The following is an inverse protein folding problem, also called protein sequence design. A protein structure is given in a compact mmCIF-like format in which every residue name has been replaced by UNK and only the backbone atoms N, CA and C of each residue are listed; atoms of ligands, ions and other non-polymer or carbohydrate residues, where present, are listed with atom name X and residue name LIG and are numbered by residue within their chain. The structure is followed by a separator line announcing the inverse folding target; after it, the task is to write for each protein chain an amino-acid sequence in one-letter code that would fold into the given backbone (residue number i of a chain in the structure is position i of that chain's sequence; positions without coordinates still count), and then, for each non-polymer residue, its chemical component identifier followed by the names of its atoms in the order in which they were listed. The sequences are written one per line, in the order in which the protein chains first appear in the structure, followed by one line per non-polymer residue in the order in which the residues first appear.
data_IF_879062169469
#
_entry.id   IF_879062169469
#
_cell.length_a   1.000
_cell.length_b   1.000
_cell.length_c   1.000
_cell.angle_alpha   90.00
_cell.angle_beta   90.00
_cell.angle_gamma   90.00
#
_symmetry.space_group_name_H-M   'P 1'
#
loop_
_entity.id
_entity.type
_entity.pdbx_description
1 polymer ?
#
# COMPACT_ATOMS: atom_id res chain seq x y z
N UNK A 1 3.53 4.91 15.37
CA UNK A 1 2.22 4.47 15.10
C UNK A 1 0.77 4.44 15.66
N UNK A 2 0.12 5.22 15.73
CA UNK A 2 -1.19 5.22 17.14
C UNK A 2 -2.11 4.53 16.23
N UNK A 3 -2.82 3.67 15.85
CA UNK A 3 -3.72 2.83 15.42
C UNK A 3 -5.24 3.76 15.75
N UNK A 4 -5.16 4.73 16.44
CA UNK A 4 -6.36 5.09 16.49
C UNK A 4 -6.55 6.78 15.54
N UNK A 5 -5.37 6.71 14.99
CA UNK A 5 -5.35 7.99 13.96
C UNK A 5 -5.66 7.38 12.32
N UNK A 6 -5.95 6.40 12.26
CA UNK A 6 -6.57 6.31 11.12
C UNK A 6 -8.19 5.41 10.88
N UNK A 7 -8.62 5.46 10.28
CA UNK A 7 -10.56 5.20 9.70
C UNK A 7 -9.53 4.05 8.88
N UNK A 8 -8.63 3.51 8.43
CA UNK A 8 -8.77 2.46 7.30
C UNK A 8 -8.35 1.14 8.56
N UNK A 9 -9.54 0.04 8.71
CA UNK A 9 -9.69 -0.56 9.53
C UNK A 9 -8.18 -1.64 9.54
N UNK A 10 -7.84 -2.10 8.06
CA UNK A 10 -7.05 -3.13 7.67
C UNK A 10 -5.28 -2.48 8.80
N UNK A 11 -5.69 -1.22 8.25
CA UNK A 11 -4.11 -0.60 9.24
C UNK A 11 -4.21 -0.16 10.56
N UNK A 12 -5.32 -0.21 10.75
CA UNK A 12 -5.89 -0.28 12.50
C UNK A 12 -5.88 -1.23 13.17
N UNK A 13 -5.94 -2.55 12.60
CA UNK A 13 -6.17 -3.95 13.30
C UNK A 13 -4.48 -4.27 13.21
N UNK A 14 -3.89 -4.27 12.16
CA UNK A 14 -2.16 -4.65 12.15
C UNK A 14 -1.74 -3.67 12.71
N UNK A 15 -1.57 -2.34 13.00
CA UNK A 15 -1.03 -1.65 13.88
C UNK A 15 -1.26 -2.26 15.44
N UNK A 16 -2.98 -2.21 15.87
CA UNK A 16 -2.72 -2.78 16.83
C UNK A 16 -2.16 -4.30 17.59
N UNK A 17 -2.43 -5.22 16.35
CA UNK A 17 -1.51 -6.38 16.42
C UNK A 17 -0.07 -6.42 16.55
N UNK A 18 0.66 -5.00 16.41
CA UNK A 18 2.31 -5.13 16.15
C UNK A 18 2.10 -4.26 17.68
N UNK A 19 1.72 -3.29 17.90
CA UNK A 19 1.66 -2.93 19.59
C UNK A 19 1.65 -3.70 20.46
N UNK A 20 0.70 -4.76 20.33
CA UNK A 20 0.53 -6.12 21.73
C UNK A 20 1.45 -7.19 21.53
N UNK A 21 1.94 -7.58 20.33
CA UNK A 21 2.97 -8.40 20.21
C UNK A 21 3.85 -8.49 19.95
N UNK A 22 4.13 -7.02 18.95
CA UNK A 22 5.59 -6.75 18.00
C UNK A 22 5.46 -7.90 17.18
N UNK A 23 4.45 -8.57 16.37
CA UNK A 23 4.45 -9.16 15.25
C UNK A 23 3.20 -9.49 14.70
N UNK A 24 3.29 -9.57 13.24
CA UNK A 24 1.80 -10.01 12.35
C UNK A 24 2.50 -10.59 11.37
N UNK A 25 2.14 -11.79 10.93
CA UNK A 25 2.11 -12.76 10.34
C UNK A 25 2.72 -11.76 8.43
N UNK A 26 3.42 -12.54 7.66
CA UNK A 26 4.20 -11.97 6.43
C UNK A 26 3.16 -11.69 5.63
N UNK A 27 1.82 -11.99 5.17
CA UNK A 27 1.04 -11.54 4.29
C UNK A 27 0.21 -10.31 5.04
N UNK A 28 0.19 -9.74 5.97
CA UNK A 28 -0.41 -8.10 6.83
C UNK A 28 0.97 -7.38 6.21
N UNK A 29 2.49 -7.72 6.58
CA UNK A 29 3.09 -7.07 6.25
C UNK A 29 3.37 -6.85 5.11
N UNK A 30 3.40 -7.45 3.91
CA UNK A 30 3.66 -7.58 2.39
C UNK A 30 2.63 -6.58 1.89
N UNK A 31 1.03 -6.66 2.39
CA UNK A 31 -0.19 -6.46 1.38
C UNK A 31 -0.87 -5.60 1.96
N UNK A 32 -0.19 -5.23 3.33
CA UNK A 32 -0.85 -3.53 4.15
C UNK A 32 -0.01 -2.68 3.80
N UNK A 33 1.01 -3.20 5.27
CA UNK A 33 2.18 -1.86 5.46
C UNK A 33 3.22 -1.83 4.08
N UNK A 34 3.83 -2.75 3.75
CA UNK A 34 4.74 -2.65 2.36
C UNK A 34 3.84 -2.31 1.32
N UNK A 35 2.99 -2.66 1.09
CA UNK A 35 2.22 -1.92 -0.27
C UNK A 35 1.26 -0.46 -0.24
N UNK A 36 1.33 0.03 1.14
CA UNK A 36 0.65 1.20 1.68
C UNK A 36 2.66 2.12 1.28
N UNK A 37 3.22 1.14 1.84
CA UNK A 37 4.68 2.36 1.74
C UNK A 37 5.14 2.38 0.24
N UNK A 38 4.76 1.49 -0.19
CA UNK A 38 4.82 1.46 -1.59
C UNK A 38 4.21 2.43 -2.95
N UNK A 39 3.11 2.37 -2.28
CA UNK A 39 1.96 3.06 -3.67
C UNK A 39 2.45 4.55 -2.62
N UNK A 40 2.35 4.86 -1.79
CA UNK A 40 2.56 6.44 -1.27
C UNK A 40 3.99 6.61 -1.82
N UNK A 41 4.97 5.84 -1.48
CA UNK A 41 6.34 6.61 -1.96
C UNK A 41 6.93 6.94 -0.78
N UNK A 42 6.98 6.28 0.34
CA UNK A 42 7.66 6.23 1.36
C UNK A 42 9.01 5.98 1.16
N UNK A 43 9.72 7.01 1.50
CA UNK A 43 11.31 6.41 1.86
C UNK A 43 11.26 4.98 2.23
N UNK A 44 12.08 4.10 1.06
CA UNK A 44 12.74 2.82 1.58
C UNK A 44 13.28 2.60 2.75
N UNK A 45 14.25 3.19 3.02
CA UNK A 45 14.91 3.07 4.12
C UNK A 45 14.53 3.39 5.24
N UNK A 46 13.70 4.41 5.64
CA UNK A 46 13.11 4.92 6.70
C UNK A 46 11.77 3.68 6.74
N UNK A 47 11.16 3.12 6.13
CA UNK A 47 10.24 2.12 6.35
C UNK A 47 10.76 1.02 6.78
N UNK A 48 12.14 0.45 5.78
CA UNK A 48 13.30 -0.78 6.58
C UNK A 48 13.75 -0.52 8.08
N UNK A 49 13.84 0.79 8.88
CA UNK A 49 14.16 1.33 9.98
C UNK A 49 12.85 1.07 10.99
N UNK A 50 11.74 1.54 10.50
CA UNK A 50 10.46 1.47 11.05
C UNK A 50 10.35 -0.14 11.49
N UNK A 51 10.05 -1.08 10.24
CA UNK A 51 10.18 -2.32 10.72
C UNK A 51 10.74 -2.81 11.31
N UNK A 52 12.07 -3.00 11.46
CA UNK A 52 13.43 -2.88 12.60
C UNK A 52 12.95 -2.89 13.89
N UNK A 53 12.43 -1.94 14.16
CA UNK A 53 11.82 -1.26 15.51
C UNK A 53 10.78 -2.05 16.17
N UNK A 54 9.79 -2.20 15.07
CA UNK A 54 8.44 -2.54 15.61
C UNK A 54 8.30 -4.15 15.65
N UNK A 55 9.59 -4.95 15.09
CA UNK A 55 8.93 -6.65 15.07
C UNK A 55 10.25 -6.94 15.76
N UNK A 56 9.81 -8.02 16.51
CA UNK A 56 10.80 -9.05 17.20
C UNK A 56 11.24 -10.06 16.61
N UNK A 57 10.75 -10.57 15.31
CA UNK A 57 11.67 -11.36 14.39
C UNK A 57 12.41 -10.39 13.44
N UNK A 58 13.05 -8.89 13.41
CA UNK A 58 13.42 -8.35 12.59
C UNK A 58 14.72 -8.35 12.45
N UNK A 59 15.20 -9.72 11.78
CA UNK A 59 16.74 -9.86 11.32
C UNK A 59 17.30 -9.69 9.99
N UNK A 60 18.15 -8.95 9.91
CA UNK A 60 19.05 -8.21 8.84
C UNK A 60 18.58 -9.08 7.29
N UNK A 61 18.89 -10.23 7.82
CA UNK A 61 18.81 -11.31 6.27
C UNK A 61 17.66 -11.37 6.21
N UNK A 62 16.61 -11.39 6.62
CA UNK A 62 14.93 -11.35 6.23
C UNK A 62 14.74 -9.98 6.14
N UNK A 63 14.57 -8.77 7.03
CA UNK A 63 13.94 -7.79 6.70
C UNK A 63 14.23 -7.19 5.23
N UNK A 64 15.56 -6.78 5.31
CA UNK A 64 16.68 -6.20 3.48
C UNK A 64 15.79 -6.31 2.74
N UNK A 65 16.11 -7.71 2.11
CA UNK A 65 14.85 -8.61 0.88
C UNK A 65 13.99 -8.70 0.93
N UNK A 66 13.06 -8.59 2.01
CA UNK A 66 11.49 -8.77 1.85
C UNK A 66 11.15 -7.07 1.89
N UNK A 67 11.54 -6.02 2.85
CA UNK A 67 10.97 -4.65 2.58
C UNK A 67 12.00 -4.04 1.59
N UNK A 68 12.61 -3.87 1.05
CA UNK A 68 13.52 -3.64 -0.23
C UNK A 68 13.56 -3.98 -1.11
N UNK A 69 13.52 -5.04 -1.26
CA UNK A 69 13.33 -6.25 -2.98
C UNK A 69 11.45 -6.13 -3.03
N UNK A 70 11.19 -7.48 -2.08
CA UNK A 70 10.17 -7.60 -2.45
C UNK A 70 8.86 -6.39 -2.27
N UNK A 71 8.76 -5.30 -0.96
CA UNK A 71 7.89 -5.05 -0.30
C UNK A 71 7.49 -3.74 -1.19
N UNK A 72 8.80 -3.11 -0.89
CA UNK A 72 8.75 -1.23 -1.29
C UNK A 72 9.72 -1.33 -3.02
N UNK A 73 9.87 -2.99 -3.39
CA UNK A 73 10.33 -2.61 -5.60
C UNK A 73 11.18 -1.68 -5.10
N UNK A 74 12.49 -1.40 -4.38
CA UNK A 74 13.10 0.00 -4.40
C UNK A 74 15.01 -1.11 -4.41
N UNK A 75 14.75 -1.91 -5.55
CA UNK A 75 16.19 -2.90 -5.59
C UNK A 75 16.13 -2.73 -7.26
N UNK A 76 15.25 -1.95 -7.87
CA UNK A 76 15.58 -1.79 -9.61
C UNK A 76 14.63 -3.01 -9.98
N UNK A 77 13.50 -3.90 -9.06
CA UNK A 77 12.99 -5.25 -9.61
C UNK A 77 14.41 -6.64 -10.03
N UNK A 78 15.62 -6.32 -9.50
CA UNK A 78 16.29 -7.32 -9.49
C UNK A 78 15.70 -8.97 -8.38
N UNK A 79 15.17 -8.81 -7.48
CA UNK A 79 14.16 -9.38 -7.07
C UNK A 79 12.70 -10.30 -7.04
N UNK A 80 12.17 -8.52 -7.52
CA UNK A 80 10.90 -9.20 -8.37
C UNK A 80 10.64 -8.66 -9.34
N UNK A 81 9.62 -9.67 -10.35
CA UNK A 81 9.82 -8.87 -11.49
C UNK A 81 8.48 -7.97 -12.30
N UNK A 82 7.80 -7.54 -10.94
CA UNK A 82 6.75 -6.63 -10.60
C UNK A 82 6.67 -6.41 -8.95
N UNK A 83 6.20 -5.10 -9.05
CA UNK A 83 6.03 -4.40 -7.68
C UNK A 83 4.29 -5.22 -6.92
N UNK A 84 4.46 -5.44 -5.65
CA UNK A 84 3.28 -5.83 -5.12
C UNK A 84 2.15 -4.77 -5.05
N UNK A 85 2.09 -4.17 -6.16
CA UNK A 85 1.27 -3.02 -5.72
C UNK A 85 -0.14 -3.82 -5.78
N UNK A 86 -1.14 -3.23 -4.75
CA UNK A 86 -2.90 -3.76 -4.95
C UNK A 86 -3.57 -2.38 -4.55
N UNK A 87 -4.41 -2.73 -4.78
CA UNK A 87 -5.86 -2.04 -4.28
C UNK A 87 -7.00 -2.39 -3.30
N UNK A 88 -7.65 -2.16 -2.82
CA UNK A 88 -8.58 -2.48 -2.10
C UNK A 88 -9.32 -3.36 -2.31
N UNK A 89 -9.43 -3.72 -3.22
CA UNK A 89 -10.06 -5.15 -4.08
C UNK A 89 -9.99 -6.24 -3.93
N UNK A 90 -8.33 -6.26 -3.65
CA UNK A 90 -7.70 -7.48 -3.44
C UNK A 90 -7.71 -8.06 -1.83
N UNK A 91 -7.69 -6.73 -1.01
CA UNK A 91 -7.25 -6.79 0.31
C UNK A 91 -8.90 -7.53 1.07
N UNK A 92 -9.88 -6.88 0.12
CA UNK A 92 -11.78 -6.95 0.67
C UNK A 92 -11.47 -8.76 0.39
N UNK A 93 -11.03 -8.99 -0.74
CA UNK A 93 -11.02 -11.06 -1.37
C UNK A 93 -9.88 -11.77 -0.28
N UNK A 94 -9.06 -11.08 -0.01
CA UNK A 94 -7.86 -11.73 0.88
C UNK A 94 -8.41 -11.93 2.50
N UNK A 95 -9.38 -11.12 2.51
CA UNK A 95 -9.62 -11.00 4.31
C UNK A 95 -10.60 -10.09 4.74
N UNK A 96 -11.53 -10.00 5.54
CA UNK A 96 -12.74 -9.55 6.34
C UNK A 96 -12.51 -8.21 7.20
N UNK A 97 -10.99 -7.71 7.13
CA UNK A 97 -10.91 -6.56 7.20
C UNK A 97 -12.33 -5.42 6.61
N UNK A 98 -12.27 -5.61 5.62
CA UNK A 98 -13.18 -4.36 4.99
C UNK A 98 -14.51 -4.66 5.17
N UNK A 99 -15.06 -5.46 5.70
CA UNK A 99 -16.56 -5.70 6.64
C UNK A 99 -16.88 -4.86 7.27
N UNK A 100 -16.18 -4.13 8.06
CA UNK A 100 -16.24 -3.36 9.26
C UNK A 100 -15.56 -1.62 9.09
N UNK A 101 -15.03 -1.93 8.04
CA UNK A 101 -14.18 -0.34 7.20
C UNK A 101 -15.02 0.74 7.05
N UNK A 102 -14.62 1.87 7.34
CA UNK A 102 -16.00 3.04 6.81
C UNK A 102 -15.40 3.23 4.84
N UNK A 103 -14.26 3.21 4.40
CA UNK A 103 -14.41 2.76 3.47
C UNK A 103 -14.43 2.07 2.43
N UNK A 104 -14.95 2.31 1.39
CA UNK A 104 -15.47 1.05 0.50
C UNK A 104 -14.52 0.64 -0.95
N UNK A 105 -14.20 -0.57 -0.44
CA UNK A 105 -12.91 -1.01 -1.20
C UNK A 105 -13.01 -0.97 -2.59
N UNK A 106 -14.01 -0.69 -3.10
CA UNK A 106 -14.47 -1.23 -4.90
C UNK A 106 -14.44 0.46 -5.63
N UNK A 107 -14.97 1.62 -4.59
CA UNK A 107 -14.72 2.92 -5.58
C UNK A 107 -13.50 3.48 -5.07
N UNK A 108 -12.80 4.16 -5.56
CA UNK A 108 -11.24 4.62 -5.98
C UNK A 108 -11.28 6.42 -6.06
N UNK A 109 -12.55 6.97 -5.67
CA UNK A 109 -12.91 8.53 -5.68
C UNK A 109 -13.80 9.16 -5.16
N UNK A 110 -14.16 9.90 -4.22
CA UNK A 110 -15.15 10.71 -3.52
C UNK A 110 -14.78 10.00 -2.18
N UNK A 111 -15.23 10.61 -1.16
CA UNK A 111 -14.87 10.32 0.34
C UNK A 111 -14.96 9.40 0.64
N UNK A 112 -15.92 8.43 0.77
CA UNK A 112 -15.51 6.94 1.19
C UNK A 112 -14.82 5.88 0.34
N UNK A 113 -13.90 6.50 -0.88
CA UNK A 113 -13.39 5.83 -1.86
C UNK A 113 -12.30 5.15 -0.58
N UNK A 114 -11.88 4.01 -0.89
CA UNK A 114 -10.93 3.26 -0.12
C UNK A 114 -9.42 3.81 -0.81
N UNK A 115 -8.54 4.30 0.55
CA UNK A 115 -6.99 5.04 0.27
C UNK A 115 -6.19 4.02 -0.57
N UNK A 116 -6.14 3.11 -0.64
CA UNK A 116 -5.44 1.71 -1.03
C UNK A 116 -5.73 1.61 -2.30
N UNK A 117 -6.85 1.24 -2.64
CA UNK A 117 -7.71 1.73 -4.29
C UNK A 117 -7.51 3.03 -5.08
N UNK A 118 -7.48 4.15 -4.31
CA UNK A 118 -7.52 5.54 -5.03
C UNK A 118 -5.87 5.71 -5.51
N UNK A 119 -4.65 5.08 -3.87
CA UNK A 119 -3.56 5.32 -4.55
C UNK A 119 -2.81 4.37 -4.69
N UNK A 120 -3.64 3.18 -5.74
CA UNK A 120 -2.94 2.36 -6.22
C UNK A 120 -3.00 2.65 -7.84
N UNK A 121 -4.35 3.36 -8.40
CA UNK A 121 -4.28 3.89 -9.38
C UNK A 121 -3.54 5.29 -9.70
N UNK A 122 -3.31 6.03 -8.68
CA UNK A 122 -2.01 7.35 -8.98
C UNK A 122 -0.85 6.88 -8.95
N UNK A 123 -0.24 5.57 -8.15
CA UNK A 123 1.06 4.61 -8.50
C UNK A 123 0.93 4.05 -9.81
N UNK A 124 0.36 3.16 -10.49
CA UNK A 124 0.09 3.30 -11.71
C UNK A 124 0.21 4.13 -12.74
N UNK A 125 -0.54 5.48 -12.55
CA UNK A 125 -0.28 6.65 -12.91
C UNK A 125 1.13 7.27 -13.45
N UNK A 126 1.96 7.37 -12.02
CA UNK A 126 2.66 7.87 -11.67
C UNK A 126 3.96 7.24 -12.80
N UNK A 127 4.24 6.09 -12.69
CA UNK A 127 4.76 5.17 -12.93
C UNK A 127 4.44 4.44 -14.49
N UNK A 128 3.41 4.69 -14.76
CA UNK A 128 2.55 4.28 -16.45
C UNK A 128 4.20 4.09 -17.63
N UNK A 129 5.14 5.22 -17.36
CA UNK A 129 6.09 4.49 -18.30
C UNK A 129 7.01 3.53 -18.07
N UNK A 130 7.32 3.52 -16.95
CA UNK A 130 8.48 2.52 -16.40
C UNK A 130 7.73 1.01 -16.83
N UNK A 131 6.13 1.26 -15.95
CA UNK A 131 5.50 0.00 -16.12
C UNK A 131 4.78 -0.83 -17.93
N UNK A 132 4.72 0.60 -18.51
CA UNK A 132 4.57 0.03 -19.90
C UNK A 132 5.79 -0.89 -21.10
N UNK A 133 7.19 -0.33 -19.91
CA UNK A 133 7.75 -2.04 -20.51
C UNK A 133 8.15 -3.31 -20.13
N UNK A 134 7.15 -3.05 -18.89
CA UNK A 134 7.25 -4.48 -18.14
C UNK A 134 6.26 -5.02 -18.57
N UNK A 135 5.95 -6.51 -19.00
CA UNK A 135 5.35 -7.20 -19.57
C UNK A 135 4.00 -7.73 -18.52
N UNK A 136 4.13 -7.60 -17.30
CA UNK A 136 3.93 -8.51 -16.55
C UNK A 136 2.77 -7.18 -15.99
N UNK A 137 3.21 -5.99 -16.04
CA UNK A 137 2.05 -4.77 -15.65
C UNK A 137 1.21 -4.30 -16.61
N UNK A 138 1.40 -4.61 -18.14
CA UNK A 138 0.70 -4.28 -19.27
C UNK A 138 -0.55 -4.54 -18.94
N UNK A 139 -1.50 -5.21 -18.50
CA UNK A 139 -2.81 -5.55 -18.49
C UNK A 139 -3.10 -3.85 -17.16
N UNK A 140 -2.55 -3.97 -16.46
CA UNK A 140 -2.92 -2.95 -15.04
C UNK A 140 -3.00 -1.58 -15.59
N UNK A 141 -1.63 -1.56 -16.34
CA UNK A 141 -1.16 -0.23 -17.46
C UNK A 141 -2.45 0.52 -18.59
N UNK A 142 -2.59 -0.53 -19.08
CA UNK A 142 -3.65 -0.83 -20.12
C UNK A 142 -5.01 -0.48 -19.44
N UNK A 143 -5.21 -0.84 -18.01
CA UNK A 143 -6.67 -0.25 -17.47
C UNK A 143 -6.69 1.35 -17.00
N UNK A 144 -5.54 1.92 -16.71
CA UNK A 144 -5.51 3.40 -16.65
C UNK A 144 -6.01 4.18 -18.02
N UNK A 145 -5.98 3.61 -19.32
CA UNK A 145 -6.62 4.13 -20.54
C UNK A 145 -8.19 4.09 -20.50
N UNK A 146 -8.75 3.42 -19.82
CA UNK A 146 -9.97 3.28 -19.30
C UNK A 146 -11.00 3.86 -18.44
N UNK A 147 -9.90 4.57 -17.57
CA UNK A 147 -10.77 5.49 -16.99
C UNK A 147 -11.15 6.54 -17.47
N UNK A 148 -12.34 7.05 -16.62
CA UNK A 148 -13.02 8.25 -17.33
C UNK A 148 -12.75 9.55 -16.06
N UNK A 149 -12.19 9.21 -14.75
CA UNK A 149 -12.10 10.04 -13.91
C UNK A 149 -10.49 10.02 -13.04
N UNK A 150 -9.90 10.07 -14.21
CA UNK A 150 -8.03 10.15 -13.85
C UNK A 150 -7.94 11.45 -13.11
N UNK A 151 -8.74 12.35 -13.25
CA UNK A 151 -8.31 13.34 -13.15
C UNK A 151 -8.74 13.83 -11.68
N UNK A 152 -10.11 13.47 -11.24
CA UNK A 152 -10.91 13.33 -10.11
C UNK A 152 -9.98 12.33 -8.73
N UNK A 153 -9.41 11.36 -9.25
CA UNK A 153 -8.60 10.53 -8.36
C UNK A 153 -7.18 11.33 -8.14
N UNK A 154 -6.70 11.55 -8.97
CA UNK A 154 -5.28 12.18 -8.83
C UNK A 154 -5.64 13.20 -7.64
N UNK A 155 -6.91 13.97 -7.77
CA UNK A 155 -7.17 14.91 -6.99
C UNK A 155 -7.40 14.32 -5.16
N UNK A 156 -8.31 13.22 -5.41
CA UNK A 156 -8.45 12.24 -4.29
C UNK A 156 -7.15 11.66 -3.48
N UNK A 157 -6.02 11.41 -4.95
CA UNK A 157 -5.11 10.71 -4.37
C UNK A 157 -4.53 11.85 -3.36
N UNK A 158 -4.08 13.10 -3.83
CA UNK A 158 -3.53 14.07 -3.08
C UNK A 158 -3.59 14.38 -1.58
N UNK A 159 -5.34 14.70 -1.57
CA UNK A 159 -5.81 14.53 0.07
C UNK A 159 -5.62 13.51 0.70
N UNK A 160 -6.11 12.36 0.28
CA UNK A 160 -5.57 10.29 1.03
C UNK A 160 -3.85 11.11 1.10
N UNK A 161 -2.99 10.96 0.69
CA UNK A 161 -1.33 11.21 0.85
C UNK A 161 -1.28 12.74 2.24
N UNK A 162 -2.61 13.59 1.65
CA UNK A 162 -2.03 15.38 2.94
C UNK A 162 -2.65 14.44 3.75
N UNK A 163 -3.50 13.61 3.79
CA UNK A 163 -4.24 13.07 5.31
C UNK A 163 -3.35 11.88 6.26
N UNK A 164 -2.74 11.20 5.42
CA UNK A 164 -1.97 10.27 6.12
C UNK A 164 -0.74 10.96 6.37
N UNK A 165 -0.57 12.12 6.00
CA UNK A 165 0.78 12.84 6.60
C UNK A 165 0.48 13.57 7.87
N UNK A 166 -0.79 14.04 7.81
CA UNK A 166 -1.55 14.27 9.04
C UNK A 166 -1.95 13.58 10.41
N UNK A 167 -1.65 12.13 10.16
CA UNK A 167 -2.26 10.88 10.25
C UNK A 167 -3.97 11.32 10.84
N UNK A 168 -5.05 11.84 10.00
CA UNK A 168 -6.25 12.09 9.53
C UNK A 168 -6.81 11.28 8.98
N UNK A 169 -6.41 9.83 8.45
CA UNK A 169 -7.01 8.80 7.62
C UNK A 169 -6.65 7.51 7.60
#
# INVERSE_FOLDING_TARGET
SDPNKTQMNCIKETVTDIQSRAWVHHIPRLMLLSNLALITGTNPQAFLDWMREVFIDASEWVMVPNVIGMGVHADGGQMMTKPYAAGGAYISRMSNYCKPCAYNPKLRTGETACPFTTLYWDFLDRHKETFAKNHRMGQQVNGLKRLSDLDELKHRAQEVLSGLEKGEI
#
